data_IF_424549575540
#
_entry.id   IF_424549575540
#
_cell.length_a   1.000
_cell.length_b   1.000
_cell.length_c   1.000
_cell.angle_alpha   90.00
_cell.angle_beta   90.00
_cell.angle_gamma   90.00
#
_symmetry.space_group_name_H-M   'P 1'
#
loop_
_entity.id
_entity.type
_entity.pdbx_description
1 polymer ?
#
# COMPACT_ATOMS: atom_id res chain seq x y z
N UNK A 1 -19.24 0.24 10.00
CA UNK A 1 -18.03 0.34 8.93
C UNK A 1 -17.36 2.24 9.05
N UNK A 2 -15.81 1.67 8.75
CA UNK A 2 -15.41 2.81 9.13
C UNK A 2 -14.79 3.37 7.23
N UNK A 3 -14.11 4.30 7.65
CA UNK A 3 -13.75 4.93 5.99
C UNK A 3 -12.23 4.87 6.63
N UNK A 4 -11.50 4.22 5.60
CA UNK A 4 -9.96 3.95 5.92
C UNK A 4 -9.17 4.33 4.38
N UNK A 5 -7.81 4.13 4.60
CA UNK A 5 -6.83 4.75 3.44
C UNK A 5 -6.35 3.33 3.35
N UNK A 6 -6.20 2.51 1.90
CA UNK A 6 -5.60 1.45 1.80
C UNK A 6 -4.61 1.87 1.21
N UNK A 7 -3.23 1.41 1.25
CA UNK A 7 -2.40 1.53 0.65
C UNK A 7 -2.08 0.18 -0.71
N UNK A 8 -2.06 0.86 -1.55
CA UNK A 8 -1.97 -0.72 -2.30
C UNK A 8 -0.57 -0.26 -3.38
N UNK A 9 0.38 -1.43 -3.41
CA UNK A 9 1.54 -0.98 -3.75
C UNK A 9 1.89 -2.01 -4.76
N UNK A 10 2.39 -1.73 -5.74
CA UNK A 10 2.70 -2.81 -7.60
C UNK A 10 3.83 -2.62 -7.74
N UNK A 11 4.66 -3.88 -7.85
CA UNK A 11 5.79 -4.10 -8.26
C UNK A 11 6.08 -4.22 -9.73
N UNK A 12 5.74 -3.27 -10.73
CA UNK A 12 5.94 -3.65 -12.00
C UNK A 12 4.15 -3.51 -12.47
N UNK A 13 3.65 -4.99 -13.43
CA UNK A 13 2.30 -4.95 -13.27
C UNK A 13 1.66 -5.59 -12.20
N UNK A 14 2.48 -6.09 -11.13
CA UNK A 14 2.21 -7.30 -10.36
C UNK A 14 1.56 -6.43 -8.70
N UNK A 15 0.00 -6.52 -8.72
CA UNK A 15 -0.32 -6.00 -7.55
C UNK A 15 0.24 -6.67 -6.20
N UNK A 16 0.57 -6.28 -5.46
CA UNK A 16 1.16 -6.74 -4.14
C UNK A 16 -0.09 -7.20 -3.32
N UNK A 17 -0.32 -8.24 -2.56
CA UNK A 17 -1.70 -8.95 -1.91
C UNK A 17 -1.99 -8.31 -0.23
N UNK A 18 -1.28 -8.06 -0.07
CA UNK A 18 -1.04 -7.46 1.65
C UNK A 18 -1.85 -6.29 1.62
N UNK A 19 -2.72 -6.40 2.44
CA UNK A 19 -3.81 -5.17 2.96
C UNK A 19 -3.05 -4.38 3.73
N UNK A 20 -3.06 -2.94 3.45
CA UNK A 20 -1.97 -2.32 4.26
C UNK A 20 -3.36 -1.11 4.80
N UNK A 21 -3.75 -0.62 5.89
CA UNK A 21 -4.82 0.61 6.03
C UNK A 21 -4.15 1.24 7.09
N UNK A 22 -4.75 2.25 7.15
CA UNK A 22 -3.98 3.87 7.65
C UNK A 22 -5.79 4.72 7.75
N UNK A 23 -5.46 4.78 8.96
CA UNK A 23 -6.72 6.25 9.35
C UNK A 23 -6.79 7.99 8.98
N UNK A 24 -5.47 7.62 8.49
CA UNK A 24 -5.13 9.05 7.99
C UNK A 24 -4.43 9.23 6.67
N UNK A 25 -4.89 9.56 5.93
CA UNK A 25 -4.48 9.97 4.41
C UNK A 25 -3.35 10.58 4.21
N UNK A 26 -2.24 11.34 4.80
CA UNK A 26 -1.46 12.07 5.20
C UNK A 26 -0.14 10.75 5.48
N UNK A 27 -0.64 9.87 6.46
CA UNK A 27 0.39 9.10 6.93
C UNK A 27 0.59 7.83 5.60
N UNK A 28 -0.73 7.40 4.78
CA UNK A 28 -1.08 6.41 3.75
C UNK A 28 -0.06 6.79 3.09
N UNK A 29 0.13 8.65 2.51
CA UNK A 29 0.50 9.08 1.31
C UNK A 29 2.24 9.19 1.61
N UNK A 30 2.71 9.60 2.78
CA UNK A 30 3.92 9.50 3.48
C UNK A 30 4.53 8.05 3.31
N UNK A 31 4.14 6.87 3.00
CA UNK A 31 4.64 5.78 3.35
C UNK A 31 4.49 5.15 1.65
N UNK A 32 3.34 5.21 0.62
CA UNK A 32 3.32 5.41 -0.39
C UNK A 32 4.46 6.44 -1.58
N UNK A 33 4.73 7.27 -1.08
CA UNK A 33 6.29 8.14 -1.38
C UNK A 33 7.29 7.27 -1.49
N UNK A 34 7.35 7.04 -0.23
CA UNK A 34 9.45 6.52 -0.05
C UNK A 34 9.04 4.61 -0.33
N UNK A 35 7.87 4.06 -0.89
CA UNK A 35 7.77 2.78 -1.55
C UNK A 35 8.51 2.99 -2.65
N UNK A 36 7.82 3.99 -3.40
CA UNK A 36 8.08 4.54 -4.75
C UNK A 36 9.49 4.92 -4.91
N UNK A 37 10.13 5.52 -3.87
CA UNK A 37 11.26 6.25 -3.81
C UNK A 37 12.21 4.94 -3.61
N UNK A 38 12.28 3.34 -3.40
CA UNK A 38 13.21 2.79 -3.56
C UNK A 38 13.53 2.01 -4.70
N UNK A 39 15.17 1.71 -4.75
CA UNK A 39 15.58 1.39 -6.40
C UNK A 39 14.95 0.56 -6.94
N UNK A 40 14.81 0.48 -8.04
CA UNK A 40 14.09 -0.72 -8.93
C UNK A 40 14.43 -1.83 -8.46
N UNK A 41 13.41 -2.98 -8.80
CA UNK A 41 13.99 -4.44 -8.04
C UNK A 41 13.95 -5.31 -9.25
N UNK A 42 15.10 -6.01 -9.49
CA UNK A 42 15.47 -6.97 -10.50
C UNK A 42 14.13 -8.06 -10.66
N UNK A 43 14.43 -8.15 -11.79
CA UNK A 43 13.38 -8.95 -12.77
C UNK A 43 13.50 -9.61 -13.69
N UNK A 44 14.56 -10.33 -13.15
CA UNK A 44 15.14 -11.15 -14.73
C UNK A 44 16.14 -10.52 -15.10
N UNK A 45 16.35 -10.15 -16.53
CA UNK A 45 17.45 -9.20 -17.46
C UNK A 45 16.77 -7.62 -16.86
N UNK A 46 15.64 -7.84 -16.50
CA UNK A 46 15.06 -6.56 -16.32
C UNK A 46 14.81 -5.87 -14.88
N UNK A 47 14.84 -4.82 -15.02
CA UNK A 47 14.33 -3.53 -13.72
C UNK A 47 13.01 -3.13 -13.94
N UNK A 48 12.35 -3.66 -12.49
CA UNK A 48 11.03 -3.04 -12.06
C UNK A 48 10.42 -2.30 -11.32
N UNK A 49 9.94 -1.19 -11.33
CA UNK A 49 9.35 0.22 -10.35
C UNK A 49 8.54 -0.39 -9.56
N UNK A 50 8.54 0.28 -8.35
CA UNK A 50 7.50 0.39 -7.86
C UNK A 50 6.88 0.92 -7.82
N UNK A 51 5.27 0.78 -7.68
CA UNK A 51 3.91 2.11 -7.95
C UNK A 51 3.29 1.95 -6.51
N UNK A 52 3.11 3.23 -5.82
CA UNK A 52 2.19 2.98 -4.70
C UNK A 52 1.48 3.80 -4.75
N UNK A 53 0.16 4.14 -4.28
CA UNK A 53 -0.81 4.97 -3.93
C UNK A 53 -1.80 4.55 -3.12
N UNK A 54 -2.85 5.52 -2.07
CA UNK A 54 -3.72 5.51 -1.29
C UNK A 54 -4.96 5.52 -2.20
N UNK A 55 -5.96 4.39 -1.68
CA UNK A 55 -7.36 4.53 -1.76
C UNK A 55 -8.41 4.87 -0.69
N UNK A 56 -9.34 5.48 -0.73
CA UNK A 56 -10.11 5.64 0.47
C UNK A 56 -10.92 4.21 0.32
N UNK A 57 -11.34 4.00 0.87
CA UNK A 57 -11.88 2.32 1.06
C UNK A 57 -13.22 2.17 2.70
N UNK A 58 -14.32 1.68 2.19
CA UNK A 58 -14.89 1.32 3.38
C UNK A 58 -14.42 -0.21 4.16
N UNK A 59 -14.33 -0.17 5.63
CA UNK A 59 -14.16 -1.61 5.49
C UNK A 59 -15.00 -1.42 7.45
N UNK A 60 -15.45 -3.08 7.32
CA UNK A 60 -15.82 -3.00 8.52
C UNK A 60 -14.59 -3.24 9.74
N UNK A 61 -15.13 -3.24 11.29
CA UNK A 61 -14.43 -2.58 11.99
C UNK A 61 -13.08 -3.48 12.41
N UNK A 62 -14.05 -4.70 12.19
CA UNK A 62 -13.05 -6.21 12.64
C UNK A 62 -11.84 -6.09 11.80
N UNK A 63 -12.39 -6.28 10.38
CA UNK A 63 -11.21 -6.27 9.45
C UNK A 63 -9.67 -5.40 9.51
N UNK A 64 -10.49 -4.06 9.77
CA UNK A 64 -9.09 -2.99 9.89
C UNK A 64 -8.38 -2.99 10.92
N UNK A 65 -8.47 -3.88 12.70
CA UNK A 65 -8.01 -4.14 13.34
C UNK A 65 -6.78 -5.39 13.13
N UNK A 66 -7.04 -6.16 12.36
CA UNK A 66 -6.68 -7.05 12.11
C UNK A 66 -4.91 -6.83 12.12
N UNK A 67 -4.85 -5.82 10.89
CA UNK A 67 -3.44 -5.01 10.11
C UNK A 67 -2.88 -3.46 10.65
N UNK A 68 -3.24 -3.08 11.92
CA UNK A 68 -2.93 -2.45 12.78
C UNK A 68 -2.18 -2.46 14.41
N UNK A 69 -2.26 -3.88 14.57
CA UNK A 69 -1.97 -4.36 15.44
C UNK A 69 -0.74 -5.45 15.58
N UNK A 70 -0.38 -5.94 14.50
CA UNK A 70 0.90 -6.89 13.94
C UNK A 70 1.67 -5.72 13.31
#
# INVERSE_FOLDING_TARGET
MILVFQLLIFIGDVQQREEIYFYDINRCKYFAERIMSQPSYPKGKAKVNTTAYCKAKKVNYTRALKNLYE
#
